data_IF_567084219708
#
_entry.id   IF_567084219708
#
_cell.length_a   1.000
_cell.length_b   1.000
_cell.length_c   1.000
_cell.angle_alpha   90.00
_cell.angle_beta   90.00
_cell.angle_gamma   90.00
#
_symmetry.space_group_name_H-M   'P 1'
#
loop_
_entity.id
_entity.type
_entity.pdbx_description
1 polymer ?
#
# COMPACT_ATOMS: atom_id res chain seq x y z
N UNK A 1 7.84 -17.93 -6.03
CA UNK A 1 7.23 -16.98 -5.31
C UNK A 1 6.78 -15.76 -6.14
N UNK A 2 5.41 -15.27 -5.51
CA UNK A 2 4.61 -14.31 -6.44
C UNK A 2 5.63 -12.74 -6.78
N UNK A 3 5.49 -12.37 -8.03
CA UNK A 3 6.04 -11.03 -8.63
C UNK A 3 5.78 -10.04 -7.33
N UNK A 4 4.41 -9.86 -7.13
CA UNK A 4 3.71 -9.06 -6.15
C UNK A 4 4.58 -9.06 -4.63
N UNK A 5 4.73 -9.99 -4.14
CA UNK A 5 5.51 -10.34 -2.90
C UNK A 5 7.01 -9.82 -2.98
N UNK A 6 7.58 -9.93 -4.41
CA UNK A 6 9.24 -8.95 -4.40
C UNK A 6 9.03 -7.76 -4.45
N UNK A 7 7.89 -7.43 -5.12
CA UNK A 7 7.28 -5.76 -5.24
C UNK A 7 7.08 -5.39 -4.10
N UNK A 8 6.01 -5.44 -3.04
CA UNK A 8 5.68 -5.91 -1.35
C UNK A 8 7.61 -5.76 -0.53
N UNK A 9 7.77 -6.60 -0.57
CA UNK A 9 9.23 -7.06 0.06
C UNK A 9 9.98 -5.54 -0.26
N UNK A 10 10.82 -5.22 -1.16
CA UNK A 10 10.94 -4.80 -1.83
C UNK A 10 11.12 -2.81 -1.75
N UNK A 11 10.05 -2.61 -1.34
CA UNK A 11 9.81 -1.31 -1.30
C UNK A 11 9.21 -1.09 0.59
N UNK A 12 9.23 -2.46 1.32
CA UNK A 12 9.04 -2.07 2.82
C UNK A 12 7.81 -1.93 2.82
N UNK A 13 6.28 -2.66 2.09
CA UNK A 13 5.23 -2.78 2.19
C UNK A 13 5.01 -4.12 3.34
N UNK A 14 4.94 -3.58 4.66
CA UNK A 14 4.20 -4.37 6.10
C UNK A 14 2.75 -3.97 6.38
N UNK A 15 2.46 -5.15 6.50
CA UNK A 15 1.07 -5.39 7.43
C UNK A 15 0.46 -3.97 7.91
N UNK A 16 -0.67 -3.52 7.57
CA UNK A 16 -1.50 -3.85 6.83
C UNK A 16 -1.40 -3.55 5.42
N UNK A 17 -0.58 -2.68 4.78
CA UNK A 17 -0.49 -3.00 3.74
C UNK A 17 -0.26 -3.98 2.98
N UNK A 18 -1.54 -4.02 1.61
CA UNK A 18 -1.21 -4.81 0.17
C UNK A 18 -1.05 -4.49 -1.06
N UNK A 19 -0.70 -4.96 -2.08
CA UNK A 19 -0.55 -4.55 -2.87
C UNK A 19 -1.39 -5.23 -4.08
N UNK A 20 -2.26 -4.02 -4.17
CA UNK A 20 -3.77 -4.61 -5.19
C UNK A 20 -4.01 -4.84 -6.24
N UNK A 21 -3.25 -4.09 -7.28
CA UNK A 21 -2.74 -3.91 -8.49
C UNK A 21 -1.61 -3.27 -8.97
N UNK A 22 -1.19 -3.30 -10.16
CA UNK A 22 0.10 -3.11 -11.07
C UNK A 22 -0.10 -3.07 -12.49
N UNK A 23 0.04 -1.69 -12.75
CA UNK A 23 0.03 -1.38 -14.38
C UNK A 23 1.21 -0.99 -14.49
N UNK A 24 1.60 -1.79 -15.68
CA UNK A 24 3.42 -1.24 -16.53
C UNK A 24 2.82 -0.74 -17.55
N UNK A 25 2.74 0.92 -18.08
CA UNK A 25 2.98 1.79 -19.04
C UNK A 25 4.08 1.70 -19.77
N UNK A 26 4.24 0.37 -20.84
CA UNK A 26 5.58 0.80 -21.60
C UNK A 26 5.80 1.24 -22.77
N UNK A 27 4.34 2.45 -22.92
CA UNK A 27 4.22 3.16 -23.95
C UNK A 27 5.09 4.61 -23.56
N UNK A 28 5.00 4.63 -22.40
CA UNK A 28 6.18 5.53 -22.33
C UNK A 28 7.60 5.84 -22.03
N UNK A 29 8.54 6.48 -22.16
CA UNK A 29 10.02 6.58 -22.00
C UNK A 29 10.51 7.37 -20.76
N UNK A 30 11.02 7.01 -19.66
CA UNK A 30 11.40 5.81 -19.03
C UNK A 30 9.65 4.91 -18.65
N UNK A 31 9.48 3.31 -19.02
CA UNK A 31 8.91 2.71 -18.68
C UNK A 31 8.05 3.16 -17.32
N UNK A 32 6.57 3.44 -17.01
CA UNK A 32 6.22 3.33 -15.67
C UNK A 32 5.39 2.47 -15.12
N UNK A 33 5.90 2.13 -13.90
CA UNK A 33 5.18 0.89 -13.37
C UNK A 33 4.42 1.97 -12.09
N UNK A 34 3.29 1.70 -12.71
CA UNK A 34 1.77 2.22 -11.44
C UNK A 34 1.67 1.01 -10.48
N UNK A 35 1.44 1.02 -9.13
CA UNK A 35 0.99 0.48 -7.97
C UNK A 35 0.31 1.14 -7.16
N UNK A 36 -1.07 0.05 -7.14
CA UNK A 36 -2.13 0.43 -6.37
C UNK A 36 -1.72 -0.28 -4.64
N UNK A 37 -1.77 0.32 -3.61
CA UNK A 37 -1.73 -0.41 -2.27
C UNK A 37 -2.76 -0.05 -1.12
N UNK A 38 -3.02 -1.05 -0.68
CA UNK A 38 -4.55 -0.62 0.02
C UNK A 38 -4.16 -1.33 1.23
N UNK A 39 -5.40 -0.71 2.19
CA UNK A 39 -5.32 -1.60 3.63
C UNK A 39 -6.88 -1.82 3.81
N UNK A 40 -7.20 -2.86 4.52
CA UNK A 40 -8.50 -3.57 4.77
C UNK A 40 -9.03 -1.95 5.58
N UNK A 41 -10.55 -2.25 5.25
CA UNK A 41 -11.19 -0.67 6.19
C UNK A 41 -11.27 -0.96 7.47
N UNK A 42 -11.01 -0.27 8.44
CA UNK A 42 -10.90 -0.35 9.92
C UNK A 42 -9.29 -1.63 10.41
N UNK A 43 -8.52 -1.21 9.26
CA UNK A 43 -7.15 -1.75 9.84
C UNK A 43 -6.61 -0.49 10.45
N UNK A 44 -5.61 -1.14 11.69
CA UNK A 44 -5.26 0.04 12.60
C UNK A 44 -3.65 0.09 12.15
N UNK A 45 -2.84 0.98 12.48
CA UNK A 45 -1.48 1.26 11.74
C UNK A 45 -1.08 1.98 13.32
N UNK A 46 0.15 1.84 13.54
CA UNK A 46 1.25 2.37 14.64
C UNK A 46 1.35 3.42 14.07
N UNK A 47 1.11 4.59 15.30
CA UNK A 47 1.38 6.01 14.90
C UNK A 47 2.82 6.25 15.04
N UNK A 48 3.37 6.77 14.31
CA UNK A 48 5.01 7.43 13.82
C UNK A 48 5.14 7.91 15.17
N UNK A 49 4.59 8.46 15.31
CA UNK A 49 5.10 9.48 17.11
C UNK A 49 5.06 9.00 18.17
N UNK A 50 4.26 7.73 18.49
CA UNK A 50 4.51 7.00 19.88
C UNK A 50 4.43 5.23 19.88
N UNK A 51 4.06 4.93 18.56
CA UNK A 51 4.22 3.58 17.92
C UNK A 51 2.66 2.99 18.80
N UNK A 52 1.50 3.39 19.30
CA UNK A 52 0.59 2.78 19.15
C UNK A 52 -0.45 2.34 18.02
N UNK A 53 -0.81 1.58 18.29
CA UNK A 53 -1.74 0.51 17.11
C UNK A 53 -3.02 1.66 17.38
N UNK A 54 -3.51 2.35 16.40
CA UNK A 54 -4.47 3.40 16.03
C UNK A 54 -5.25 3.16 14.48
N UNK A 55 -6.30 3.49 14.49
CA UNK A 55 -6.77 3.66 13.35
C UNK A 55 -6.28 5.06 12.11
N UNK A 56 -6.31 4.30 11.27
CA UNK A 56 -5.94 5.67 10.20
C UNK A 56 -6.51 6.61 10.62
N UNK A 57 -5.93 7.98 10.49
CA UNK A 57 -6.48 9.29 10.45
C UNK A 57 -7.23 9.38 8.76
N UNK A 58 -8.49 10.00 9.51
CA UNK A 58 -8.99 10.41 8.20
C UNK A 58 -9.88 8.67 7.28
N UNK A 59 -10.34 7.90 7.49
CA UNK A 59 -11.31 7.12 7.34
C UNK A 59 -12.48 7.99 7.56
N UNK A 60 -12.97 8.88 6.80
CA UNK A 60 -14.36 9.67 6.61
C UNK A 60 -15.45 8.91 5.99
N UNK A 61 -16.08 7.76 6.27
CA UNK A 61 -17.29 7.34 5.10
C UNK A 61 -17.85 8.39 5.00
N UNK A 62 -18.58 8.68 3.40
CA UNK A 62 -19.12 9.85 3.13
C UNK A 62 -20.32 9.31 2.63
N UNK A 63 -21.71 9.02 3.14
CA UNK A 63 -22.65 8.04 2.62
C UNK A 63 -23.71 9.57 1.32
#
# INVERSE_FOLDING_TARGET
MDGNQILALGLGLEAPWILKDQYLDAAVSPHRLDLQVEAERGSLYPCPECGKVCPAHDFVDRT
#
